data_IF_359556943474
#
_entry.id   IF_359556943474
#
_cell.length_a   1.000
_cell.length_b   1.000
_cell.length_c   1.000
_cell.angle_alpha   90.00
_cell.angle_beta   90.00
_cell.angle_gamma   90.00
#
_symmetry.space_group_name_H-M   'P 1'
#
loop_
_entity.id
_entity.type
_entity.pdbx_description
1 polymer ?
#
# COMPACT_ATOMS: atom_id res chain seq x y z
N UNK A 1 -9.76 -14.64 12.85
CA UNK A 1 -8.16 -14.76 13.21
C UNK A 1 -8.01 -13.67 13.71
N UNK A 2 -7.40 -13.15 14.36
CA UNK A 2 -6.83 -11.60 14.65
C UNK A 2 -5.32 -11.94 14.73
N UNK A 3 -4.51 -11.28 14.16
CA UNK A 3 -3.28 -10.91 13.88
C UNK A 3 -3.00 -10.26 15.26
N UNK A 4 -2.03 -10.40 15.74
CA UNK A 4 -1.59 -9.39 16.99
C UNK A 4 0.34 -9.09 16.80
N UNK A 5 0.14 -8.11 16.01
CA UNK A 5 1.62 -8.01 15.89
C UNK A 5 2.13 -7.29 16.70
N UNK A 6 3.43 -7.27 16.90
CA UNK A 6 4.52 -6.37 18.36
C UNK A 6 4.70 -5.18 17.06
N UNK A 7 5.38 -4.16 18.13
CA UNK A 7 5.21 -3.03 17.31
C UNK A 7 6.35 -2.88 16.58
N UNK A 8 7.43 -4.00 16.65
CA UNK A 8 8.74 -3.86 15.53
C UNK A 8 8.16 -4.18 14.38
N UNK A 9 6.86 -5.12 14.25
CA UNK A 9 6.50 -5.91 13.20
C UNK A 9 5.60 -5.15 12.08
N UNK A 10 4.89 -4.46 13.57
CA UNK A 10 4.16 -3.16 12.79
C UNK A 10 4.92 -2.56 12.20
N UNK A 11 5.95 -2.15 12.26
CA UNK A 11 6.17 -0.96 11.88
C UNK A 11 7.54 -1.51 10.51
N UNK A 12 7.73 -2.72 10.38
CA UNK A 12 8.07 -3.48 9.40
C UNK A 12 7.39 -3.76 8.20
N UNK A 13 6.34 -4.18 8.29
CA UNK A 13 5.07 -3.75 7.79
C UNK A 13 4.80 -2.83 7.43
N UNK A 14 4.20 -1.72 7.89
CA UNK A 14 4.18 -0.41 7.75
C UNK A 14 5.00 0.07 6.35
N UNK A 15 6.65 -0.56 6.61
CA UNK A 15 7.77 0.32 5.63
C UNK A 15 7.46 -0.95 4.29
N UNK A 16 7.31 -2.29 4.69
CA UNK A 16 7.04 -2.64 3.69
C UNK A 16 5.81 -2.37 2.16
N UNK A 17 4.87 -1.90 2.98
CA UNK A 17 3.32 -1.70 2.37
C UNK A 17 3.98 0.02 1.93
N UNK A 18 4.36 0.90 2.44
CA UNK A 18 4.79 2.29 2.08
C UNK A 18 5.60 2.19 0.80
N UNK A 19 6.64 1.00 0.83
CA UNK A 19 7.98 0.87 -0.27
C UNK A 19 6.92 -0.03 -1.68
N UNK A 20 5.95 -0.60 -1.90
CA UNK A 20 5.04 -1.39 -2.41
C UNK A 20 4.20 -0.11 -2.88
N UNK A 21 3.88 0.35 -1.73
CA UNK A 21 2.77 1.78 -2.75
C UNK A 21 3.64 2.87 -3.84
N UNK A 22 5.10 2.97 -3.75
CA UNK A 22 6.13 3.56 -4.44
C UNK A 22 5.96 2.82 -5.61
N UNK A 23 6.42 1.43 -5.46
CA UNK A 23 6.63 0.59 -7.06
C UNK A 23 5.55 0.65 -7.72
N UNK A 24 4.15 0.88 -6.94
CA UNK A 24 2.70 1.00 -8.09
C UNK A 24 2.81 2.41 -8.38
N UNK A 25 3.38 3.54 -7.71
CA UNK A 25 3.06 4.64 -8.51
C UNK A 25 4.40 5.14 -9.65
N UNK A 26 5.33 4.08 -9.36
CA UNK A 26 6.29 4.08 -10.92
C UNK A 26 5.87 3.61 -11.78
N UNK A 27 5.11 2.00 -11.60
CA UNK A 27 4.48 1.41 -12.63
C UNK A 27 3.05 1.79 -13.06
N UNK A 28 2.49 2.78 -12.35
CA UNK A 28 1.89 3.57 -12.91
C UNK A 28 1.50 4.59 -14.21
N UNK A 29 3.51 5.07 -13.99
CA UNK A 29 3.67 6.39 -14.94
C UNK A 29 4.61 5.58 -15.79
N UNK A 30 4.68 4.74 -15.86
CA UNK A 30 6.08 3.89 -16.80
C UNK A 30 4.82 2.75 -17.49
N UNK A 31 3.48 2.46 -17.31
CA UNK A 31 2.54 1.62 -17.63
C UNK A 31 2.08 2.79 -18.79
N UNK A 32 1.80 2.67 -20.25
CA UNK A 32 0.99 3.21 -21.71
C UNK A 32 -0.40 2.59 -21.91
N UNK A 33 -0.59 1.23 -20.66
CA UNK A 33 -1.55 0.96 -21.42
C UNK A 33 -2.94 1.04 -20.24
N UNK A 34 -3.86 1.86 -20.78
CA UNK A 34 -4.41 2.81 -20.02
C UNK A 34 -5.71 1.56 -18.87
N UNK A 35 -5.82 0.49 -19.30
CA UNK A 35 -6.72 -0.23 -18.59
C UNK A 35 -6.06 -1.14 -17.72
N UNK A 36 -4.70 -1.58 -18.13
CA UNK A 36 -3.29 -2.19 -16.81
C UNK A 36 -3.48 -0.85 -16.00
N UNK A 37 -3.21 0.37 -16.38
CA UNK A 37 -3.13 1.69 -15.57
C UNK A 37 -4.41 1.43 -14.30
N UNK A 38 -5.34 1.63 -14.92
CA UNK A 38 -6.56 1.76 -13.50
C UNK A 38 -6.13 -0.21 -12.93
N UNK A 39 -6.19 -0.58 -13.32
CA UNK A 39 -5.76 -2.29 -12.38
C UNK A 39 -4.70 -1.34 -11.46
N UNK A 40 -3.57 -1.55 -11.86
CA UNK A 40 -2.68 -0.60 -11.15
C UNK A 40 -2.91 0.35 -9.70
N UNK A 41 -3.58 1.40 -10.18
CA UNK A 41 -4.75 2.38 -8.85
C UNK A 41 -5.47 1.36 -8.48
N UNK A 42 -6.19 0.69 -8.82
CA UNK A 42 -6.93 -0.14 -7.87
C UNK A 42 -6.58 -0.92 -6.73
N UNK A 43 -5.29 -1.61 -7.08
CA UNK A 43 -4.44 -2.08 -6.09
C UNK A 43 -3.61 -1.41 -5.48
N UNK A 44 -3.08 -0.10 -5.59
CA UNK A 44 -2.51 1.05 -4.95
C UNK A 44 -3.49 1.25 -4.26
N UNK A 45 -5.04 1.61 -4.54
CA UNK A 45 -6.09 1.94 -3.88
C UNK A 45 -6.48 1.06 -2.44
N UNK A 46 -6.49 0.03 -2.92
CA UNK A 46 -6.40 -1.20 -1.67
C UNK A 46 -5.55 -1.04 -0.82
N UNK A 47 -4.23 -1.08 -0.84
CA UNK A 47 -3.23 -1.14 -0.62
C UNK A 47 -2.39 0.53 0.36
N UNK A 48 -3.36 0.90 0.07
CA UNK A 48 -3.22 2.29 0.68
C UNK A 48 -4.43 2.64 2.09
N UNK A 49 -4.85 1.68 1.47
CA UNK A 49 -6.53 1.67 2.26
C UNK A 49 -6.46 0.89 3.77
N UNK A 50 -5.15 -0.03 3.86
CA UNK A 50 -4.46 -1.23 4.15
C UNK A 50 -3.46 -0.33 5.63
N UNK A 51 -2.91 0.48 4.42
CA UNK A 51 -1.66 1.33 5.41
C UNK A 51 -2.24 2.58 6.17
N UNK A 52 -3.92 2.73 6.03
CA UNK A 52 -4.48 3.35 6.65
C UNK A 52 -4.91 3.08 7.60
N UNK A 53 -5.13 1.40 7.81
CA UNK A 53 -6.06 0.69 9.35
C UNK A 53 -5.02 0.60 9.83
N UNK A 54 -3.71 0.07 9.57
CA UNK A 54 -2.32 0.01 10.04
C UNK A 54 -1.59 1.30 10.85
N UNK A 55 -1.68 2.55 10.73
CA UNK A 55 -1.54 3.62 10.77
C UNK A 55 -2.69 4.84 11.19
N UNK A 56 -3.44 4.60 12.29
CA UNK A 56 -4.33 5.74 12.40
C UNK A 56 -4.06 6.63 12.02
N UNK A 57 -4.76 7.51 11.20
CA UNK A 57 -3.99 8.79 10.57
C UNK A 57 -4.00 9.85 12.16
N UNK A 58 -3.37 10.21 12.42
CA UNK A 58 -2.78 11.22 13.76
C UNK A 58 -3.84 11.71 13.38
N UNK A 59 -4.73 12.20 14.25
CA UNK A 59 -6.03 13.43 14.15
C UNK A 59 -5.53 14.49 14.48
#
# INVERSE_FOLDING_TARGET
>A
MNVELSAPELELLVRVVRDRLGDYSMQISDTDDSKFRETLRAERGELQGILDRLVPAKA
#
